data_IF_409469743076
#
_entry.id   IF_409469743076
#
_cell.length_a   1.000
_cell.length_b   1.000
_cell.length_c   1.000
_cell.angle_alpha   90.00
_cell.angle_beta   90.00
_cell.angle_gamma   90.00
#
_symmetry.space_group_name_H-M   'P 1'
#
loop_
_entity.id
_entity.type
_entity.pdbx_description
1 polymer ?
#
# COMPACT_ATOMS: atom_id res chain seq x y z
N UNK A 1 -16.01 16.93 4.73
CA UNK A 1 -15.91 15.90 3.92
C UNK A 1 -15.16 16.69 2.69
N UNK A 2 -13.73 16.54 2.45
CA UNK A 2 -12.94 16.60 2.01
C UNK A 2 -13.76 16.48 0.17
N UNK A 3 -13.08 17.59 -0.58
CA UNK A 3 -13.47 17.05 -1.90
C UNK A 3 -12.14 15.96 -2.45
N UNK A 4 -13.12 15.24 -3.66
CA UNK A 4 -12.34 14.13 -4.20
C UNK A 4 -10.85 14.93 -5.01
N UNK A 5 -10.99 16.35 -5.42
CA UNK A 5 -9.71 17.08 -5.96
C UNK A 5 -8.48 16.76 -4.68
N UNK A 6 -9.26 17.57 -3.38
CA UNK A 6 -7.89 17.89 -2.44
C UNK A 6 -7.60 16.23 -1.93
N UNK A 7 -8.16 15.02 -1.84
CA UNK A 7 -8.39 13.87 -1.17
C UNK A 7 -7.07 13.33 -2.54
N UNK A 8 -7.31 13.63 -3.52
CA UNK A 8 -6.37 13.27 -4.71
C UNK A 8 -4.59 13.94 -4.90
N UNK A 9 -4.88 15.31 -4.75
CA UNK A 9 -3.46 15.94 -4.45
C UNK A 9 -3.27 15.58 -3.17
N UNK A 10 -3.52 15.31 -2.27
CA UNK A 10 -2.49 14.70 -0.46
C UNK A 10 -2.03 13.38 -1.05
N UNK A 11 -2.89 12.59 -1.85
CA UNK A 11 -2.37 11.25 -2.04
C UNK A 11 -1.42 11.81 -3.31
N UNK A 12 -1.14 12.69 -4.14
CA UNK A 12 -0.34 12.44 -4.76
C UNK A 12 1.09 13.00 -4.20
N UNK A 13 1.35 13.90 -3.46
CA UNK A 13 1.78 14.88 -1.95
C UNK A 13 2.40 13.67 -1.49
N UNK A 14 1.62 12.85 -1.01
CA UNK A 14 2.42 11.44 0.15
C UNK A 14 2.89 10.95 -0.99
N UNK A 15 2.46 10.32 -1.70
CA UNK A 15 3.34 9.27 -2.63
C UNK A 15 4.83 9.78 -3.06
N UNK A 16 4.61 10.89 -3.51
CA UNK A 16 5.82 11.89 -4.33
C UNK A 16 7.00 11.90 -2.77
N UNK A 17 6.61 12.09 -1.83
CA UNK A 17 7.38 12.23 -0.73
C UNK A 17 7.84 11.14 -0.08
N UNK A 18 7.27 9.87 0.02
CA UNK A 18 7.53 8.63 0.14
C UNK A 18 8.32 8.33 -0.53
N UNK A 19 8.04 8.14 -1.87
CA UNK A 19 9.33 7.44 -2.85
C UNK A 19 10.30 7.81 -3.19
N UNK A 20 10.07 9.38 -2.84
CA UNK A 20 11.88 10.32 -2.82
C UNK A 20 12.53 9.54 -2.20
N UNK A 21 12.04 9.28 -0.97
CA UNK A 21 12.82 8.49 0.50
C UNK A 21 12.97 7.35 0.61
N UNK A 22 12.35 6.44 -0.21
CA UNK A 22 11.87 4.84 0.02
C UNK A 22 13.24 4.26 -0.21
N UNK A 23 14.35 4.79 -1.35
CA UNK A 23 15.09 4.09 -2.25
C UNK A 23 14.98 2.38 -2.37
N UNK A 24 13.32 3.02 -3.25
CA UNK A 24 13.25 1.44 -4.05
C UNK A 24 13.44 1.80 -5.29
N UNK A 25 13.76 0.13 -6.09
CA UNK A 25 14.18 0.29 -7.35
C UNK A 25 12.98 -0.45 -7.85
N UNK A 26 13.13 -0.29 -9.62
CA UNK A 26 12.70 -1.34 -10.57
C UNK A 26 12.46 -2.99 -9.98
N UNK A 27 11.27 -2.99 -10.30
CA UNK A 27 10.71 -4.61 -9.89
C UNK A 27 10.26 -4.83 -8.59
N UNK A 28 10.82 -3.60 -7.35
CA UNK A 28 10.37 -3.80 -6.26
C UNK A 28 8.65 -3.79 -5.91
N UNK A 29 8.13 -4.76 -4.72
CA UNK A 29 7.07 -4.59 -4.55
C UNK A 29 6.70 -3.28 -3.21
N UNK A 30 5.40 -2.77 -3.56
CA UNK A 30 4.97 -1.79 -3.00
C UNK A 30 3.07 -2.26 -2.49
N UNK A 31 3.08 -2.06 -1.11
CA UNK A 31 2.08 -2.28 -0.34
C UNK A 31 0.75 -1.10 -0.21
N UNK A 32 -0.42 -0.82 -0.52
CA UNK A 32 -0.87 -0.41 0.48
C UNK A 32 -2.13 -0.45 1.08
N UNK A 33 -2.56 -0.20 1.98
CA UNK A 33 -3.70 -0.37 2.75
C UNK A 33 -4.90 0.68 3.19
N UNK A 34 -5.72 0.74 2.58
CA UNK A 34 -6.72 2.04 2.76
C UNK A 34 -8.22 1.71 3.25
N UNK A 35 -8.60 2.48 4.04
CA UNK A 35 -10.09 2.59 4.37
C UNK A 35 -10.84 3.86 3.64
N UNK A 36 -11.42 3.72 2.58
CA UNK A 36 -11.93 5.16 2.38
C UNK A 36 -13.23 5.31 3.52
N UNK A 37 -13.58 4.82 4.18
CA UNK A 37 -14.55 5.00 5.34
C UNK A 37 -13.56 6.16 6.05
N UNK A 38 -12.65 6.24 6.89
CA UNK A 38 -11.72 6.73 7.56
C UNK A 38 -11.26 7.92 6.54
N UNK A 39 -10.96 7.74 5.37
CA UNK A 39 -11.12 9.33 4.44
C UNK A 39 -12.02 9.73 4.86
N UNK A 40 -13.56 9.53 4.72
CA UNK A 40 -14.58 10.09 4.79
C UNK A 40 -15.46 9.94 6.53
N UNK A 41 -14.63 10.19 7.29
CA UNK A 41 -14.55 10.35 8.72
C UNK A 41 -15.15 9.80 9.43
N UNK A 42 -15.13 8.68 8.86
CA UNK A 42 -16.47 7.07 9.47
C UNK A 42 -15.58 6.16 9.77
N UNK A 43 -15.85 5.44 10.53
CA UNK A 43 -15.29 4.21 11.67
C UNK A 43 -14.81 3.04 10.00
N UNK A 44 -13.76 2.44 9.88
CA UNK A 44 -13.24 1.63 9.47
C UNK A 44 -14.39 0.44 8.97
N UNK A 45 -14.52 -0.09 7.52
CA UNK A 45 -15.43 -0.68 7.00
C UNK A 45 -16.98 -0.19 7.25
N UNK A 46 -17.11 0.68 7.49
CA UNK A 46 -18.67 1.27 7.98
C UNK A 46 -19.45 2.09 6.44
N UNK A 47 -18.90 2.62 6.35
CA UNK A 47 -19.07 3.31 4.87
C UNK A 47 -17.71 3.88 3.86
N UNK A 48 -18.10 2.57 3.07
CA UNK A 48 -17.33 2.52 2.09
C UNK A 48 -17.70 2.91 0.25
N UNK A 49 -16.85 3.81 0.20
CA UNK A 49 -17.01 4.46 -1.17
C UNK A 49 -15.79 4.61 -2.27
N UNK A 50 -16.67 3.83 -3.44
CA UNK A 50 -15.75 4.01 -4.59
C UNK A 50 -15.59 4.63 -5.49
N UNK A 51 -15.98 6.00 -5.62
CA UNK A 51 -15.39 7.10 -6.03
C UNK A 51 -13.88 7.36 -5.42
N UNK A 52 -14.35 7.55 -4.38
CA UNK A 52 -13.04 7.72 -3.47
C UNK A 52 -11.86 6.72 -3.68
N UNK A 53 -12.61 5.11 -3.38
CA UNK A 53 -11.26 4.44 -3.89
C UNK A 53 -10.52 4.15 -5.27
N UNK A 54 -11.40 4.84 -6.52
CA UNK A 54 -10.73 5.01 -7.23
C UNK A 54 -10.00 5.58 -7.45
N UNK A 55 -9.95 7.44 -6.78
CA UNK A 55 -9.19 8.29 -7.17
C UNK A 55 -7.74 8.11 -6.26
N UNK A 56 -8.05 7.34 -4.97
CA UNK A 56 -6.56 6.59 -4.46
C UNK A 56 -6.16 5.73 -5.35
N UNK A 57 -6.41 4.90 -5.91
CA UNK A 57 -5.84 3.66 -6.55
C UNK A 57 -5.21 4.76 -7.57
N UNK A 58 -5.78 5.36 -8.37
CA UNK A 58 -5.40 5.70 -10.10
C UNK A 58 -3.93 6.59 -9.19
N UNK A 59 -4.12 7.41 -8.46
CA UNK A 59 -3.01 7.80 -8.05
C UNK A 59 -1.83 7.51 -7.13
N UNK A 60 -2.28 6.22 -6.38
CA UNK A 60 -0.73 5.40 -6.33
C UNK A 60 -0.52 4.61 -7.24
N UNK A 61 -1.39 3.84 -7.80
CA UNK A 61 -0.97 2.59 -9.11
C UNK A 61 -0.26 3.80 -9.57
N UNK A 62 -0.41 5.16 -10.41
CA UNK A 62 0.72 6.01 -11.27
C UNK A 62 1.70 5.91 -10.76
N UNK A 63 2.06 6.86 -9.27
CA UNK A 63 3.11 6.69 -8.74
C UNK A 63 4.10 5.89 -9.01
N UNK A 64 3.71 4.65 -8.68
CA UNK A 64 4.21 2.95 -8.33
C UNK A 64 4.41 2.56 -10.16
N UNK A 65 3.72 2.48 -10.87
CA UNK A 65 3.71 2.01 -12.18
C UNK A 65 5.14 3.19 -12.70
N UNK A 66 5.06 4.37 -13.08
CA UNK A 66 5.89 5.43 -13.41
C UNK A 66 7.72 5.49 -12.98
N UNK A 67 7.51 4.49 -11.45
CA UNK A 67 8.65 3.81 -11.13
C UNK A 67 9.40 2.41 -11.32
N UNK A 68 8.22 1.64 -12.11
CA UNK A 68 8.72 0.22 -13.33
C UNK A 68 8.46 -0.81 -11.15
N UNK A 69 6.90 -0.43 -10.45
CA UNK A 69 7.01 -1.10 -9.05
C UNK A 69 6.08 -1.73 -9.60
N UNK A 70 5.71 -3.12 -8.82
CA UNK A 70 4.61 -3.69 -8.59
C UNK A 70 3.65 -3.17 -7.42
N UNK A 71 2.69 -3.36 -7.76
CA UNK A 71 1.67 -2.70 -6.28
C UNK A 71 0.78 -4.00 -6.37
N UNK A 72 0.77 -4.50 -4.85
CA UNK A 72 -0.29 -4.72 -4.15
C UNK A 72 -1.37 -4.51 -3.15
N UNK A 73 -2.76 -4.42 -3.19
CA UNK A 73 -3.33 -3.69 -2.28
C UNK A 73 -4.18 -4.69 -1.48
N UNK A 74 -4.05 -4.22 -0.22
CA UNK A 74 -4.70 -4.70 0.87
C UNK A 74 -6.02 -4.87 1.33
N UNK A 75 -6.47 -6.38 1.01
CA UNK A 75 -7.93 -6.86 1.61
C UNK A 75 -8.57 -6.11 3.25
N UNK A 76 -9.53 -5.94 3.15
CA UNK A 76 -9.87 -6.19 4.92
C UNK A 76 -9.92 -7.47 5.73
N UNK A 77 -10.38 -7.54 6.77
CA UNK A 77 -9.89 -8.30 7.62
C UNK A 77 -10.87 -9.69 7.30
N UNK A 78 -12.02 -9.63 6.91
CA UNK A 78 -12.85 -10.64 5.83
C UNK A 78 -12.54 -11.52 4.72
N UNK A 79 -11.14 -10.91 4.04
CA UNK A 79 -10.75 -11.57 3.83
C UNK A 79 -9.27 -11.73 4.19
N UNK A 80 -8.96 -11.85 5.52
CA UNK A 80 -7.63 -12.11 6.29
C UNK A 80 -6.84 -11.21 5.91
N UNK A 81 -6.83 -10.35 5.38
CA UNK A 81 -5.88 -9.05 4.86
C UNK A 81 -4.90 -9.65 3.39
N UNK A 82 -5.68 -10.59 2.62
CA UNK A 82 -5.19 -11.04 2.01
C UNK A 82 -5.07 -10.03 0.60
N UNK A 83 -4.00 -9.97 -0.31
CA UNK A 83 -3.73 -9.08 -1.59
C UNK A 83 -3.64 -8.88 -2.91
N UNK A 84 -4.38 -7.88 -3.49
CA UNK A 84 -4.75 -8.01 -4.94
C UNK A 84 -3.53 -7.44 -5.64
N UNK A 85 -2.96 -8.34 -6.33
CA UNK A 85 -2.14 -8.07 -7.13
C UNK A 85 -1.95 -8.31 -9.06
N UNK A 86 -1.20 -7.80 -9.74
CA UNK A 86 -1.53 -8.13 -11.20
C UNK A 86 -0.45 -9.73 -10.99
N UNK A 87 -1.05 -10.64 -12.17
CA UNK A 87 -0.52 -11.86 -12.16
C UNK A 87 0.82 -12.05 -12.42
N UNK A 88 1.47 -11.53 -13.54
CA UNK A 88 2.43 -10.90 -13.90
C UNK A 88 3.65 -10.54 -12.71
N UNK A 89 3.34 -10.01 -11.68
CA UNK A 89 4.21 -9.52 -10.83
C UNK A 89 4.58 -10.49 -9.55
N UNK A 90 3.80 -11.66 -9.75
CA UNK A 90 3.99 -12.88 -8.73
C UNK A 90 5.73 -13.60 -8.95
N UNK A 91 6.09 -14.03 -8.22
CA UNK A 91 7.63 -14.43 -8.38
C UNK A 91 7.12 -15.87 -7.48
N UNK A 92 6.50 -15.95 -6.30
CA UNK A 92 6.50 -16.69 -5.17
C UNK A 92 5.35 -17.06 -4.53
N UNK A 93 4.36 -16.24 -4.72
CA UNK A 93 3.11 -16.45 -3.91
C UNK A 93 2.21 -17.48 -4.64
N UNK A 94 1.06 -18.15 -3.58
CA UNK A 94 0.04 -18.51 -4.33
C UNK A 94 -1.28 -18.42 -4.77
N UNK A 95 -1.71 -18.42 -5.59
CA UNK A 95 -3.22 -17.72 -6.41
C UNK A 95 -4.43 -18.51 -5.23
N UNK A 96 -4.64 -17.20 -4.44
CA UNK A 96 -6.29 -17.77 -3.84
C UNK A 96 -7.56 -17.33 -4.64
N UNK A 97 -8.30 -18.67 -4.54
CA UNK A 97 -9.61 -18.18 -5.71
C UNK A 97 -10.58 -17.75 -4.42
N UNK A 98 -10.43 -16.43 -4.46
CA UNK A 98 -11.80 -15.43 -3.86
C UNK A 98 -11.47 -13.81 -5.16
N UNK A 99 -12.59 -13.29 -5.15
CA UNK A 99 -12.69 -11.95 -5.82
C UNK A 99 -13.23 -11.02 -4.86
N UNK A 100 -12.43 -9.88 -4.26
CA UNK A 100 -13.23 -9.35 -3.50
C UNK A 100 -14.08 -8.14 -4.01
N UNK A 101 -15.29 -7.89 -2.73
CA UNK A 101 -16.17 -7.45 -2.87
C UNK A 101 -16.21 -5.81 -1.86
N UNK A 102 -17.49 -5.22 -1.85
CA UNK A 102 -17.58 -3.59 -1.54
C UNK A 102 -17.15 -4.15 0.19
N UNK A 103 -18.26 -4.73 0.74
CA UNK A 103 -18.44 -5.50 2.37
C UNK A 103 -17.12 -7.17 2.21
N UNK A 104 -16.41 -7.17 1.31
CA UNK A 104 -15.34 -8.30 1.66
C UNK A 104 -14.21 -8.35 0.91
N UNK A 105 -13.05 -7.65 1.18
CA UNK A 105 -12.32 -6.91 0.75
C UNK A 105 -12.47 -5.57 0.42
N UNK A 106 -13.33 -4.64 0.95
CA UNK A 106 -13.64 -2.86 0.55
C UNK A 106 -13.17 -2.66 -0.40
N UNK A 107 -13.69 -1.01 -0.86
CA UNK A 107 -13.88 -0.34 -1.80
C UNK A 107 -12.30 -0.48 -2.54
N UNK A 108 -11.21 -0.36 -1.91
CA UNK A 108 -9.85 -0.36 -2.41
C UNK A 108 -9.90 -1.35 -3.01
N UNK A 109 -9.74 -2.33 -2.67
CA UNK A 109 -9.34 -3.83 -3.12
C UNK A 109 -10.25 -4.19 -3.98
N UNK A 110 -11.73 -4.11 -4.41
CA UNK A 110 -12.00 -4.33 -5.34
C UNK A 110 -12.34 -3.30 -6.75
N UNK A 111 -12.20 -2.16 -6.22
CA UNK A 111 -11.51 -1.46 -7.07
C UNK A 111 -10.16 -1.54 -8.07
N UNK A 112 -9.14 -2.11 -6.86
CA UNK A 112 -7.54 -2.84 -7.80
C UNK A 112 -8.24 -3.63 -8.45
N UNK A 113 -8.74 -5.00 -7.93
CA UNK A 113 -9.34 -6.13 -8.88
C UNK A 113 -9.73 -5.66 -10.11
N UNK A 114 -10.76 -4.62 -10.26
CA UNK A 114 -11.53 -4.07 -11.46
C UNK A 114 -10.34 -3.59 -12.31
N UNK A 115 -9.24 -3.15 -11.61
CA UNK A 115 -8.72 -1.96 -12.73
C UNK A 115 -6.95 -2.87 -13.07
N UNK A 116 -7.09 -3.72 -12.22
CA UNK A 116 -5.77 -4.81 -13.16
C UNK A 116 -5.89 -5.78 -14.43
N UNK A 117 -5.34 -6.05 -14.94
CA UNK A 117 -5.39 -6.36 -16.18
C UNK A 117 -5.46 -7.79 -16.16
N UNK A 118 -4.75 -8.08 -15.01
CA UNK A 118 -5.26 -9.47 -14.79
C UNK A 118 -4.93 -10.06 -13.37
N UNK A 119 -5.81 -9.78 -12.35
CA UNK A 119 -5.58 -9.56 -10.85
C UNK A 119 -5.60 -11.03 -10.44
N UNK A 120 -4.94 -10.86 -9.77
CA UNK A 120 -5.08 -12.14 -9.06
C UNK A 120 -5.02 -12.10 -7.42
N UNK A 121 -5.27 -12.89 -6.83
CA UNK A 121 -5.36 -12.73 -4.82
C UNK A 121 -4.42 -13.65 -4.74
N UNK A 122 -3.60 -12.91 -3.15
CA UNK A 122 -2.23 -13.88 -2.69
C UNK A 122 -2.65 -13.36 -1.09
N UNK A 123 -2.24 -14.72 -0.59
CA UNK A 123 -2.12 -14.28 0.95
C UNK A 123 -1.22 -13.65 1.67
N UNK A 124 0.32 -13.85 1.18
CA UNK A 124 1.42 -13.13 1.63
C UNK A 124 1.70 -12.62 0.65
N UNK A 125 2.58 -11.46 0.88
CA UNK A 125 3.88 -10.88 0.17
C UNK A 125 5.01 -10.30 1.28
N UNK A 126 5.94 -9.90 0.20
CA UNK A 126 6.92 -9.33 0.83
C UNK A 126 7.28 -7.82 0.24
N UNK A 127 6.76 -7.19 0.78
CA UNK A 127 6.77 -5.55 0.04
C UNK A 127 7.85 -4.93 0.46
N UNK A 128 8.84 -4.09 -0.31
CA UNK A 128 9.90 -3.13 -0.06
C UNK A 128 9.37 -1.81 0.52
N UNK A 129 8.09 -0.97 -0.02
CA UNK A 129 8.01 -0.18 0.98
C UNK A 129 6.21 -0.26 1.17
N UNK A 130 5.76 0.76 1.66
CA UNK A 130 4.21 1.04 1.29
C UNK A 130 3.72 2.36 2.22
N UNK A 131 2.23 2.07 1.72
CA UNK A 131 1.53 3.57 3.05
C UNK A 131 0.05 2.82 3.39
N UNK A 132 -0.30 3.68 4.54
CA UNK A 132 -1.26 2.98 5.28
C UNK A 132 -2.14 3.91 5.29
N UNK A 133 -3.53 4.39 4.97
CA UNK A 133 -4.55 5.24 4.70
C UNK A 133 -5.23 5.00 5.69
N UNK A 134 -5.53 4.76 6.76
CA UNK A 134 -6.99 4.79 8.09
C UNK A 134 -6.30 3.64 8.78
N UNK A 135 -5.31 3.65 9.27
CA UNK A 135 -4.97 2.33 10.10
C UNK A 135 -4.85 1.27 10.19
N UNK A 136 -4.91 0.72 8.88
CA UNK A 136 -5.07 -0.58 8.28
C UNK A 136 -4.54 -1.86 8.34
N UNK A 137 -2.88 -1.38 8.95
CA UNK A 137 -1.87 -2.28 9.47
C UNK A 137 -1.22 -3.40 8.46
N UNK A 138 -0.40 -2.44 7.56
CA UNK A 138 0.20 -2.90 6.54
C UNK A 138 1.32 -3.57 6.72
N UNK A 139 1.74 -3.68 7.82
CA UNK A 139 3.01 -4.09 8.62
C UNK A 139 3.45 -5.67 8.30
N UNK A 140 2.52 -6.43 8.62
CA UNK A 140 2.51 -7.69 8.11
C UNK A 140 3.16 -8.30 6.96
N UNK A 141 2.52 -7.37 5.78
CA UNK A 141 3.37 -7.65 4.61
C UNK A 141 5.04 -6.99 3.93
N UNK A 142 5.36 -5.93 5.19
CA UNK A 142 6.22 -6.01 5.13
C UNK A 142 7.97 -6.73 4.79
N UNK A 143 9.04 -6.59 4.71
CA UNK A 143 10.30 -6.79 4.64
C UNK A 143 10.82 -7.03 5.58
N UNK A 144 11.79 -7.86 6.32
CA UNK A 144 12.59 -6.98 7.19
C UNK A 144 13.45 -6.41 7.05
N UNK A 145 14.30 -5.23 7.25
CA UNK A 145 13.46 -4.41 8.18
C UNK A 145 13.50 -2.88 8.01
N UNK A 146 11.65 -2.85 8.30
CA UNK A 146 10.97 -1.90 8.09
C UNK A 146 10.97 -0.34 8.71
N UNK A 147 11.11 0.15 8.20
CA UNK A 147 11.16 1.29 8.92
C UNK A 147 10.26 2.60 8.54
N UNK A 148 10.08 3.60 9.77
CA UNK A 148 8.95 4.56 9.20
C UNK A 148 9.68 5.28 8.39
N UNK A 149 8.96 6.33 7.45
CA UNK A 149 8.78 7.41 6.84
C UNK A 149 7.98 8.29 7.07
N UNK A 150 8.48 9.62 7.47
CA UNK A 150 7.94 10.57 8.21
C UNK A 150 7.26 11.39 7.13
N UNK A 151 6.10 11.84 6.57
CA UNK A 151 5.52 12.35 5.60
C UNK A 151 5.15 13.90 6.46
N UNK A 152 5.23 14.80 5.25
CA UNK A 152 4.44 15.96 5.38
C UNK A 152 3.18 16.00 6.13
N UNK A 153 2.33 15.05 5.02
CA UNK A 153 0.99 15.62 5.43
C UNK A 153 0.67 14.08 6.51
N UNK A 154 -0.12 14.09 7.86
CA UNK A 154 -0.43 13.09 8.65
C UNK A 154 -2.07 12.47 8.69
N UNK A 155 -2.64 12.69 7.61
CA UNK A 155 -4.11 12.50 7.23
C UNK A 155 -4.15 12.80 5.86
N UNK A 156 -4.83 11.99 5.29
CA UNK A 156 -5.56 12.20 3.81
C UNK A 156 -7.13 12.03 4.17
N UNK A 157 -7.96 13.00 3.59
CA UNK A 157 -9.25 13.31 3.96
C UNK A 157 -9.30 13.42 5.80
N UNK A 158 -10.10 12.33 6.21
CA UNK A 158 -10.09 12.42 7.77
C UNK A 158 -8.87 11.42 8.35
N UNK A 159 -8.65 10.24 7.22
CA UNK A 159 -7.66 9.31 7.63
C UNK A 159 -6.06 9.46 8.30
N UNK A 160 -6.27 8.97 9.39
CA UNK A 160 -4.79 9.18 9.77
C UNK A 160 -3.92 8.05 8.74
N UNK A 161 -2.22 8.49 8.34
CA UNK A 161 -1.23 8.17 7.34
C UNK A 161 -0.24 7.36 7.57
N UNK A 162 0.54 6.68 7.48
CA UNK A 162 1.38 6.23 7.86
C UNK A 162 2.52 5.59 7.30
N UNK A 163 3.48 5.93 7.05
CA UNK A 163 4.45 5.14 5.65
C UNK A 163 5.80 4.38 6.22
N UNK A 164 5.66 3.75 5.25
CA UNK A 164 7.70 2.73 5.84
C UNK A 164 8.33 2.77 4.23
N UNK A 165 9.58 2.01 4.23
CA UNK A 165 10.31 1.65 3.99
C UNK A 165 10.94 0.06 4.58
N UNK A 166 11.74 -0.70 3.41
CA UNK A 166 12.36 -1.20 3.99
C UNK A 166 14.12 -1.08 3.55
N UNK A 167 14.65 -1.40 4.63
CA UNK A 167 16.11 -1.54 4.47
C UNK A 167 17.27 -2.69 5.19
N UNK A 168 17.91 -2.93 4.54
CA UNK A 168 18.54 -4.84 4.83
C UNK A 168 18.89 -4.34 6.44
N UNK A 169 19.35 -5.88 6.69
CA UNK A 169 19.32 -6.11 8.00
C UNK A 169 21.29 -5.96 8.02
N UNK A 170 21.09 -5.32 9.14
CA UNK A 170 22.58 -5.22 9.67
C UNK A 170 22.67 -6.07 10.49
N UNK A 171 23.47 -7.37 10.22
CA UNK A 171 23.75 -8.54 11.02
C UNK A 171 25.33 -8.87 10.94
N UNK A 172 25.37 -9.72 12.09
CA UNK A 172 27.24 -9.58 12.31
C UNK A 172 27.25 -9.34 13.95
N UNK A 173 28.47 -9.12 14.17
CA UNK A 173 29.05 -8.81 15.78
C UNK A 173 30.34 -7.96 15.41
N UNK A 174 30.99 -7.81 16.58
CA UNK A 174 31.89 -6.98 16.66
C UNK A 174 33.23 -6.81 15.63
N UNK A 175 33.50 -7.47 14.60
CA UNK A 175 34.17 -7.48 13.33
C UNK A 175 33.48 -7.05 12.16
N UNK A 176 32.15 -6.85 12.57
CA UNK A 176 31.07 -6.50 10.97
C UNK A 176 31.52 -5.13 10.73
N UNK A 177 31.36 -5.01 9.23
CA UNK A 177 31.40 -3.71 8.63
C UNK A 177 30.13 -3.40 7.88
N UNK A 178 29.40 -2.54 8.01
CA UNK A 178 28.15 -2.37 7.23
C UNK A 178 28.42 -0.67 6.26
N UNK A 179 27.21 -0.89 5.42
CA UNK A 179 27.41 0.18 4.12
C UNK A 179 26.20 0.88 4.70
N UNK A 180 26.48 2.15 5.39
CA UNK A 180 26.27 3.59 5.63
C UNK A 180 25.30 3.84 4.48
N UNK A 181 25.01 3.87 3.21
CA UNK A 181 24.30 4.10 2.30
C UNK A 181 23.32 3.29 2.29
N UNK A 182 22.90 2.18 3.12
CA UNK A 182 21.63 1.35 2.74
C UNK A 182 21.03 1.37 4.10
N UNK A 183 21.74 2.34 4.48
CA UNK A 183 20.33 2.59 6.21
C UNK A 183 19.45 3.24 6.26
#
# INVERSE_FOLDING_TARGET
MHSIETIRQEVHTAMEELLTVAKVHEGQLFVVGCSTSEICGKKIGTDSHEDVAAVVFDEIYKAVSERGLYLAVQCCEHLNRALVMEREDMTWEEECNVVPQLHAGGAMAMTAYNRFKDPVIVEFIQADAGIDIGDTFIGMHMKHVTVPVRLSLKEIGEAHVTACRVRPKSIGGIRAVYNDALL
#
